data_IF_373928029832
#
_entry.id   IF_373928029832
#
_cell.length_a   1.000
_cell.length_b   1.000
_cell.length_c   1.000
_cell.angle_alpha   90.00
_cell.angle_beta   90.00
_cell.angle_gamma   90.00
#
_symmetry.space_group_name_H-M   'P 1'
#
loop_
_entity.id
_entity.type
_entity.pdbx_description
1 polymer ?
#
# COMPACT_ATOMS: atom_id res chain seq x y z
N UNK A 1 53.22 -34.13 -11.27
CA UNK A 1 51.92 -33.21 -10.34
C UNK A 1 52.27 -32.19 -9.91
N UNK A 2 53.52 -31.48 -9.83
CA UNK A 2 53.85 -29.92 -9.28
C UNK A 2 53.05 -28.88 -10.01
N UNK A 3 53.25 -29.44 -11.58
CA UNK A 3 52.79 -28.06 -12.43
C UNK A 3 51.50 -27.65 -12.41
N UNK A 4 50.62 -28.29 -12.41
CA UNK A 4 49.03 -28.37 -11.72
C UNK A 4 48.86 -27.56 -11.07
N UNK A 5 49.30 -27.50 -9.41
CA UNK A 5 49.14 -26.95 -8.84
C UNK A 5 49.22 -25.34 -8.33
N UNK A 6 50.29 -25.11 -9.10
CA UNK A 6 50.95 -23.91 -9.35
C UNK A 6 50.05 -23.11 -9.80
N UNK A 7 49.24 -23.70 -11.10
CA UNK A 7 48.22 -22.66 -11.92
C UNK A 7 46.37 -22.60 -11.49
N UNK A 8 46.56 -23.40 -10.34
CA UNK A 8 45.42 -23.24 -9.86
C UNK A 8 45.26 -22.25 -8.81
N UNK A 9 46.04 -21.59 -8.44
CA UNK A 9 46.78 -20.72 -6.84
C UNK A 9 45.97 -19.40 -7.86
N UNK A 10 46.26 -18.89 -8.81
CA UNK A 10 46.25 -17.76 -9.29
C UNK A 10 44.78 -18.27 -10.28
N UNK A 11 44.42 -18.96 -10.43
CA UNK A 11 42.83 -18.95 -10.80
C UNK A 11 42.17 -19.24 -9.23
N UNK A 12 42.04 -19.32 -8.23
CA UNK A 12 41.14 -19.10 -7.00
C UNK A 12 41.42 -17.70 -6.82
N UNK A 13 42.43 -16.86 -6.82
CA UNK A 13 42.39 -15.87 -6.39
C UNK A 13 41.73 -14.39 -7.57
N UNK A 14 41.72 -15.16 -8.83
CA UNK A 14 40.69 -14.44 -9.92
C UNK A 14 39.71 -14.39 -9.64
N UNK A 15 38.87 -15.48 -9.46
CA UNK A 15 37.59 -15.68 -8.86
C UNK A 15 37.33 -14.93 -7.58
N UNK A 16 38.01 -14.62 -6.50
CA UNK A 16 38.07 -14.23 -5.07
C UNK A 16 37.97 -13.14 -5.32
N UNK A 17 38.37 -12.56 -6.61
CA UNK A 17 38.51 -10.84 -6.46
C UNK A 17 37.39 -10.53 -6.98
N UNK A 18 37.17 -11.51 -8.10
CA UNK A 18 36.19 -11.45 -8.78
C UNK A 18 34.83 -11.62 -7.82
N UNK A 19 34.74 -11.98 -7.06
CA UNK A 19 33.60 -12.08 -5.94
C UNK A 19 33.60 -10.99 -5.10
N UNK A 20 34.55 -10.39 -4.64
CA UNK A 20 34.65 -9.23 -4.13
C UNK A 20 34.19 -7.99 -4.60
N UNK A 21 34.55 -7.99 -5.99
CA UNK A 21 34.43 -6.93 -7.33
C UNK A 21 32.91 -6.76 -6.98
N UNK A 22 32.45 -7.56 -7.64
CA UNK A 22 30.51 -8.27 -7.65
C UNK A 22 30.25 -7.97 -6.13
N UNK A 23 30.60 -8.05 -5.06
CA UNK A 23 29.93 -7.80 -3.67
C UNK A 23 29.73 -6.29 -3.54
N UNK A 24 31.62 -5.66 -3.71
CA UNK A 24 31.41 -4.18 -3.61
C UNK A 24 30.70 -3.23 -4.36
N UNK A 25 30.39 -3.58 -5.49
CA UNK A 25 29.29 -2.99 -6.80
C UNK A 25 27.73 -3.43 -6.34
N UNK A 26 27.53 -4.27 -5.91
CA UNK A 26 26.12 -4.81 -4.98
C UNK A 26 25.44 -3.72 -4.06
N UNK A 27 27.10 -3.74 -2.68
CA UNK A 27 26.48 -2.97 -1.98
C UNK A 27 26.51 -1.33 -2.12
N UNK A 28 27.39 -0.67 -3.74
CA UNK A 28 27.47 0.61 -3.95
C UNK A 28 25.37 0.64 -4.85
N UNK A 29 25.30 -0.29 -5.40
CA UNK A 29 23.53 -0.14 -6.08
C UNK A 29 22.85 -0.23 -5.04
N UNK A 30 22.49 -1.14 -4.11
CA UNK A 30 21.91 -0.89 -2.55
C UNK A 30 21.88 0.21 -2.09
N UNK A 31 23.13 1.06 -1.91
CA UNK A 31 23.11 2.74 -1.46
C UNK A 31 22.40 3.32 -2.65
N UNK A 32 23.03 3.41 -3.70
CA UNK A 32 21.93 4.16 -4.37
C UNK A 32 20.25 3.69 -4.83
N UNK A 33 19.99 3.24 -4.85
CA UNK A 33 18.57 2.79 -4.65
C UNK A 33 17.85 2.84 -3.32
N UNK A 34 18.39 2.73 -2.21
CA UNK A 34 18.33 3.71 -1.13
C UNK A 34 18.43 4.83 -0.96
N UNK A 35 19.05 5.71 -1.56
CA UNK A 35 19.33 7.18 -1.65
C UNK A 35 18.32 8.05 -2.00
N UNK A 36 18.01 6.99 -3.37
CA UNK A 36 16.53 7.47 -4.55
C UNK A 36 15.48 6.81 -3.51
N UNK A 37 15.41 6.49 -2.56
CA UNK A 37 14.00 6.03 -1.89
C UNK A 37 13.45 7.50 -1.37
N UNK A 38 11.97 7.49 -2.19
CA UNK A 38 11.31 8.10 -1.82
C UNK A 38 11.35 8.77 -0.20
N UNK A 39 11.56 9.95 -0.02
CA UNK A 39 11.69 10.93 1.24
C UNK A 39 10.29 10.87 1.42
N UNK A 40 10.31 9.90 2.65
CA UNK A 40 8.75 9.24 3.68
C UNK A 40 8.04 10.74 3.21
N UNK A 41 6.80 10.39 3.19
CA UNK A 41 5.66 11.48 2.62
C UNK A 41 5.36 12.44 3.79
N UNK A 42 5.68 13.23 4.17
CA UNK A 42 5.17 13.82 5.33
C UNK A 42 3.65 14.09 5.25
N UNK A 43 3.05 13.20 4.23
CA UNK A 43 1.32 13.35 4.27
C UNK A 43 0.98 12.07 4.00
N UNK A 44 0.01 11.40 5.22
CA UNK A 44 -0.79 10.49 5.22
C UNK A 44 -2.14 10.48 4.06
N UNK A 45 -1.93 9.35 3.03
CA UNK A 45 -3.03 9.66 2.31
C UNK A 45 -4.18 8.59 2.64
N UNK A 46 -5.06 9.09 3.28
CA UNK A 46 -6.67 8.24 4.07
C UNK A 46 -7.28 7.97 2.93
N UNK A 47 -7.44 6.46 2.35
CA UNK A 47 -8.32 5.88 1.56
C UNK A 47 -9.31 5.31 1.93
N UNK A 48 -10.61 6.32 1.30
CA UNK A 48 -11.86 6.14 1.45
C UNK A 48 -12.60 5.02 0.84
N UNK A 49 -12.89 3.90 0.89
CA UNK A 49 -13.51 2.84 0.26
C UNK A 49 -15.17 3.43 0.58
N UNK A 50 -16.38 3.96 -0.38
CA UNK A 50 -17.33 4.58 -0.14
C UNK A 50 -18.25 3.61 0.26
N UNK A 51 -19.37 3.48 0.97
CA UNK A 51 -20.15 2.62 1.16
C UNK A 51 -19.64 1.55 1.74
N UNK A 52 -20.30 0.50 2.52
CA UNK A 52 -19.98 -0.78 3.25
C UNK A 52 -21.08 -1.33 3.79
N UNK A 53 -20.58 -2.43 3.73
CA UNK A 53 -21.65 -3.47 5.29
C UNK A 53 -23.31 -3.33 4.52
N UNK A 54 -23.73 -2.69 5.67
CA UNK A 54 -25.52 -2.37 5.34
C UNK A 54 -25.66 -1.41 4.38
N UNK A 55 -24.54 -0.16 3.77
CA UNK A 55 -24.85 0.43 2.94
C UNK A 55 -24.39 -0.03 1.86
N UNK A 56 -25.02 -0.75 0.80
CA UNK A 56 -24.29 -1.20 -0.06
C UNK A 56 -23.93 -0.32 -1.42
N UNK A 57 -24.58 0.96 -1.37
CA UNK A 57 -24.53 1.83 -2.21
C UNK A 57 -25.42 1.53 -3.76
N UNK A 58 -25.01 2.08 -5.07
CA UNK A 58 -25.46 1.61 -6.06
C UNK A 58 -25.46 0.13 -6.18
N UNK A 59 -26.34 -0.49 -7.52
CA UNK A 59 -25.97 -1.42 -7.64
C UNK A 59 -26.08 -1.75 -9.48
N UNK A 60 -25.19 -2.25 -10.08
CA UNK A 60 -25.10 -2.54 -11.26
C UNK A 60 -25.99 -3.26 -11.93
N UNK A 61 -26.53 -3.19 -13.25
CA UNK A 61 -27.29 -3.93 -14.01
C UNK A 61 -26.55 -5.85 -13.77
N UNK A 62 -25.81 -6.29 -12.57
CA UNK A 62 -25.41 -7.56 -12.88
C UNK A 62 -25.86 -7.95 -11.43
N UNK A 63 -26.22 -6.95 -10.82
CA UNK A 63 -26.35 -7.47 -9.35
C UNK A 63 -24.94 -6.74 -8.42
N UNK A 64 -23.92 -6.20 -8.67
CA UNK A 64 -22.75 -5.97 -8.27
C UNK A 64 -23.38 -4.38 -7.00
N UNK A 65 -22.71 -4.46 -6.07
CA UNK A 65 -22.76 -2.93 -5.28
C UNK A 65 -21.88 -2.38 -5.58
N UNK A 66 -22.37 -0.91 -5.09
CA UNK A 66 -20.86 -0.12 -5.36
C UNK A 66 -19.99 -0.16 -4.26
N UNK A 67 -20.29 -0.67 -3.02
CA UNK A 67 -19.45 -0.81 -1.86
C UNK A 67 -18.11 -1.83 -2.05
N UNK A 68 -18.82 -2.60 -3.15
CA UNK A 68 -17.93 -3.95 -3.26
C UNK A 68 -16.85 -3.28 -4.38
N UNK A 69 -17.26 -2.93 -5.54
CA UNK A 69 -16.15 -2.36 -6.37
C UNK A 69 -15.61 -1.20 -5.60
N UNK A 70 -15.54 -0.15 -5.06
CA UNK A 70 -14.96 0.88 -4.23
C UNK A 70 -13.79 0.11 -3.53
N UNK A 71 -13.96 -0.76 -2.62
CA UNK A 71 -13.46 -1.65 -1.70
C UNK A 71 -11.94 -2.20 -2.44
N UNK A 72 -12.52 -3.00 -3.58
CA UNK A 72 -11.85 -3.83 -4.36
C UNK A 72 -10.58 -2.32 -5.36
N UNK A 73 -10.89 -1.36 -5.70
CA UNK A 73 -10.45 -0.39 -6.10
C UNK A 73 -9.36 0.48 -5.09
N UNK A 74 -10.25 0.54 -3.84
CA UNK A 74 -9.31 0.90 -2.49
C UNK A 74 -8.16 0.15 -1.92
N UNK A 75 -8.37 -1.31 -2.29
CA UNK A 75 -7.25 -2.22 -2.07
C UNK A 75 -5.91 -2.18 -2.66
N UNK A 76 -5.90 -2.38 -3.95
CA UNK A 76 -5.46 -1.84 -5.05
C UNK A 76 -5.29 -0.72 -4.78
N UNK A 77 -5.37 -0.13 -4.80
CA UNK A 77 -4.75 1.37 -4.72
C UNK A 77 -4.02 1.34 -3.25
N UNK A 78 -4.00 1.29 -2.35
CA UNK A 78 -3.62 1.12 -1.16
C UNK A 78 -2.59 0.50 -1.21
N UNK A 79 -2.26 -0.83 -1.60
CA UNK A 79 -0.95 -1.49 -2.31
C UNK A 79 0.06 -1.21 -3.12
N UNK A 80 -0.46 -0.15 -4.33
CA UNK A 80 0.10 0.63 -4.97
C UNK A 80 1.17 1.78 -4.56
N UNK A 81 0.57 2.23 -3.61
CA UNK A 81 0.68 3.93 -2.91
C UNK A 81 1.59 3.17 -1.69
N UNK A 82 1.54 2.10 -0.95
CA UNK A 82 2.91 1.10 -0.44
C UNK A 82 4.12 1.21 -1.16
N UNK A 83 3.46 0.67 -2.22
CA UNK A 83 4.56 -0.22 -3.16
C UNK A 83 5.46 1.39 -3.80
N UNK A 84 5.24 1.75 -3.58
CA UNK A 84 5.54 3.62 -4.29
C UNK A 84 6.33 4.31 -3.20
N UNK A 85 6.08 3.85 -1.37
CA UNK A 85 6.33 4.25 -0.01
C UNK A 85 5.54 5.36 0.28
N UNK A 86 4.88 5.71 -0.45
CA UNK A 86 3.85 6.49 0.34
C UNK A 86 3.17 5.82 1.79
N UNK A 87 2.98 6.85 3.08
CA UNK A 87 1.90 6.67 3.62
C UNK A 87 0.71 6.43 3.84
N UNK A 88 -0.11 5.16 3.80
CA UNK A 88 -1.39 5.36 3.86
C UNK A 88 -2.08 4.98 5.15
N UNK A 89 -3.33 4.89 5.31
CA UNK A 89 -4.79 4.93 6.21
C UNK A 89 -5.86 4.41 5.04
N UNK A 90 -6.29 3.05 5.48
CA UNK A 90 -7.53 2.43 4.57
C UNK A 90 -8.64 3.02 5.89
N UNK A 91 -10.06 3.65 5.64
CA UNK A 91 -11.24 3.53 6.57
C UNK A 91 -11.61 2.46 6.61
N UNK A 92 -11.75 1.39 5.42
CA UNK A 92 -12.33 -0.01 5.86
C UNK A 92 -11.29 -1.00 5.06
N UNK A 93 -11.08 -2.29 5.11
CA UNK A 93 -10.43 -3.22 4.41
C UNK A 93 -10.91 -4.40 4.32
N UNK A 94 -12.16 -3.80 4.92
CA UNK A 94 -13.91 -5.12 4.43
C UNK A 94 -14.64 -4.75 4.09
N UNK A 95 -16.02 -5.39 3.72
CA UNK A 95 -17.21 -4.98 3.53
C UNK A 95 -17.75 -5.21 4.77
N UNK A 96 -17.21 -4.04 5.25
CA UNK A 96 -18.20 -3.42 6.52
C UNK A 96 -18.78 -2.46 6.44
N UNK A 97 -19.73 -1.73 6.91
CA UNK A 97 -19.80 -0.07 7.67
C UNK A 97 -19.36 0.00 9.39
N UNK A 98 -18.66 1.45 9.21
CA UNK A 98 -17.59 1.30 10.37
C UNK A 98 -18.80 2.41 11.52
N UNK A 99 -20.05 2.21 11.45
CA UNK A 99 -20.70 2.95 12.02
C UNK A 99 -20.60 2.31 13.83
N UNK A 100 -20.62 3.07 14.65
CA UNK A 100 -21.16 3.15 16.22
C UNK A 100 -21.86 2.98 16.95
N UNK A 101 -22.98 3.55 16.16
CA UNK A 101 -24.36 3.69 17.09
C UNK A 101 -25.80 3.56 15.51
N UNK A 102 -26.78 3.56 16.14
CA UNK A 102 -28.00 3.35 15.14
C UNK A 102 -28.49 2.76 15.22
N UNK A 103 -29.83 2.65 15.54
CA UNK A 103 -31.03 1.58 15.13
C UNK A 103 -31.83 1.46 13.34
N UNK A 104 -31.82 2.00 13.02
CA UNK A 104 -32.49 1.87 11.67
C UNK A 104 -30.94 2.56 10.84
N UNK A 105 -31.50 1.76 9.59
CA UNK A 105 -30.52 2.09 8.57
C UNK A 105 -29.83 3.79 8.14
N UNK A 106 -30.90 5.06 8.28
CA UNK A 106 -30.71 6.15 8.14
C UNK A 106 -29.21 6.57 9.27
N UNK A 107 -29.83 5.93 10.63
CA UNK A 107 -29.16 6.29 12.09
C UNK A 107 -27.70 5.61 11.89
N UNK A 108 -27.71 4.38 11.37
CA UNK A 108 -26.44 3.51 10.93
C UNK A 108 -25.58 4.77 9.86
N UNK A 109 -26.05 4.90 8.42
CA UNK A 109 -25.55 5.73 7.85
C UNK A 109 -25.14 7.07 8.13
N UNK A 110 -25.56 7.67 9.04
CA UNK A 110 -25.48 9.10 9.87
C UNK A 110 -23.98 8.82 10.46
N UNK A 111 -24.38 7.41 11.38
CA UNK A 111 -22.67 7.46 12.37
C UNK A 111 -21.99 7.30 11.49
N UNK A 112 -21.79 6.27 10.05
CA UNK A 112 -21.06 5.89 9.61
C UNK A 112 -20.24 7.22 8.87
N UNK A 113 -20.66 7.82 8.29
CA UNK A 113 -20.46 9.10 7.72
C UNK A 113 -19.54 10.06 8.98
N UNK A 114 -19.92 10.18 10.27
CA UNK A 114 -19.39 10.70 11.29
C UNK A 114 -17.90 9.81 11.77
N UNK A 115 -17.89 9.05 12.11
CA UNK A 115 -16.74 7.97 11.90
C UNK A 115 -15.65 8.33 10.72
N UNK A 116 -16.23 8.28 9.67
CA UNK A 116 -15.28 8.52 8.73
C UNK A 116 -14.43 10.15 8.58
N UNK A 117 -15.39 11.37 8.98
CA UNK A 117 -14.96 12.46 9.18
C UNK A 117 -14.08 12.30 10.35
N UNK A 118 -14.19 12.03 12.03
CA UNK A 118 -13.74 11.84 12.56
C UNK A 118 -12.07 11.43 12.25
N UNK A 119 -11.72 9.95 11.55
CA UNK A 119 -10.48 9.68 11.51
C UNK A 119 -9.99 10.41 10.13
N UNK A 120 -10.59 11.00 9.34
CA UNK A 120 -9.83 12.29 8.56
C UNK A 120 -9.56 12.83 9.28
N UNK A 121 -9.80 14.06 10.12
CA UNK A 121 -9.95 14.90 11.56
C UNK A 121 -8.61 14.56 12.23
N UNK A 122 -8.25 13.44 12.74
CA UNK A 122 -7.54 13.08 13.63
C UNK A 122 -6.04 12.67 12.81
N UNK A 123 -6.42 12.18 11.28
CA UNK A 123 -5.34 11.96 10.71
C UNK A 123 -4.12 12.93 10.41
N UNK A 124 -2.98 12.98 11.33
CA UNK A 124 -2.29 14.60 10.91
C UNK A 124 -1.70 14.36 9.84
N UNK A 125 -1.62 15.57 8.67
CA UNK A 125 -1.42 15.85 7.74
C UNK A 125 -1.78 14.99 6.13
N UNK A 126 -3.45 14.39 6.80
CA UNK A 126 -3.96 13.16 5.94
C UNK A 126 -4.55 14.08 4.63
N UNK A 127 -4.45 13.39 3.54
CA UNK A 127 -5.14 13.72 2.83
C UNK A 127 -5.99 12.67 1.95
N UNK A 128 -7.94 13.02 1.99
CA UNK A 128 -8.36 12.24 1.36
C UNK A 128 -8.49 11.76 0.45
N UNK A 129 -8.65 10.36 -0.16
CA UNK A 129 -8.75 9.54 -1.41
C UNK A 129 -10.10 8.72 -1.41
N UNK A 130 -11.31 9.68 -1.69
CA UNK A 130 -12.86 8.94 -1.99
C UNK A 130 -13.07 8.47 -3.00
N UNK A 131 -13.33 7.03 -2.58
CA UNK A 131 -13.86 6.11 -3.96
C UNK A 131 -14.72 5.85 -3.85
N UNK A 132 -16.08 6.32 -5.17
CA UNK A 132 -17.35 6.37 -5.28
C UNK A 132 -17.55 5.86 -6.73
N UNK A 133 -18.53 5.35 -7.01
CA UNK A 133 -18.95 5.38 -8.65
C UNK A 133 -19.82 5.84 -9.39
N UNK A 134 -20.57 6.76 -8.21
CA UNK A 134 -22.11 7.42 -8.87
C UNK A 134 -22.14 7.22 -10.62
N UNK A 135 -23.65 7.04 -10.06
CA UNK A 135 -24.34 6.89 -11.43
C UNK A 135 -25.57 8.14 -11.34
#
# INVERSE_FOLDING_TARGET
>A
MKKSMLVMIPSCCLVFLGILLLAMLGNKAVTVLSENAPLKSRHCFIIDAGHGGVDGGAVSCTGVYESRINLEIALRLNDLMHLLGYDTKMIRSEDISIYTYGETIAAKKSSDLKERVRIVNETENGILLSIHQNH
#
